data_IF_572568206013
#
_entry.id   IF_572568206013
#
_cell.length_a   1.000
_cell.length_b   1.000
_cell.length_c   1.000
_cell.angle_alpha   90.00
_cell.angle_beta   90.00
_cell.angle_gamma   90.00
#
_symmetry.space_group_name_H-M   'P 1'
#
loop_
_entity.id
_entity.type
_entity.pdbx_description
1 polymer ?
#
# COMPACT_ATOMS: atom_id res chain seq x y z
N UNK A 1 19.87 -7.80 18.24
CA UNK A 1 20.13 -6.48 18.25
C UNK A 1 19.03 -5.33 17.35
N UNK A 2 19.33 -5.27 16.15
CA UNK A 2 18.23 -4.81 15.21
C UNK A 2 16.94 -4.27 15.68
N UNK A 3 16.05 -5.48 16.00
CA UNK A 3 14.88 -5.65 16.54
C UNK A 3 14.50 -4.47 17.55
N UNK A 4 15.43 -4.55 18.59
CA UNK A 4 15.60 -4.17 19.80
C UNK A 4 15.62 -2.44 19.84
N UNK A 5 16.55 -1.40 18.74
CA UNK A 5 16.63 -0.45 18.23
C UNK A 5 15.47 -0.21 17.57
N UNK A 6 14.95 -0.97 16.75
CA UNK A 6 13.95 -0.12 15.87
C UNK A 6 12.44 0.28 16.49
N UNK A 7 12.31 1.44 16.89
CA UNK A 7 11.61 2.65 17.81
C UNK A 7 10.54 2.13 16.57
N UNK A 8 10.02 2.07 15.45
CA UNK A 8 9.06 2.37 14.02
C UNK A 8 7.91 1.44 14.79
N UNK A 9 6.64 1.93 15.50
CA UNK A 9 5.43 1.90 15.98
C UNK A 9 4.27 1.87 14.53
N UNK A 10 3.69 0.34 13.71
CA UNK A 10 3.22 0.72 12.77
C UNK A 10 1.91 -0.05 13.57
N UNK A 11 1.69 -0.18 14.62
CA UNK A 11 -0.12 -0.62 14.71
C UNK A 11 -0.99 -0.27 14.29
N UNK A 12 -0.79 1.30 14.43
CA UNK A 12 -1.76 2.46 14.04
C UNK A 12 -2.08 2.07 12.54
N UNK A 13 -1.81 1.44 11.66
CA UNK A 13 -1.56 1.25 10.28
C UNK A 13 -2.13 -0.39 10.09
N UNK A 14 -2.27 -1.20 10.78
CA UNK A 14 -2.70 -2.36 10.47
C UNK A 14 -4.09 -2.35 10.15
N UNK A 15 -4.94 -1.91 10.35
CA UNK A 15 -6.13 -1.93 9.32
C UNK A 15 -5.96 -1.05 7.82
N UNK A 16 -4.98 -0.83 7.46
CA UNK A 16 -4.76 0.34 6.53
C UNK A 16 -5.36 -1.13 5.38
N UNK A 17 -6.26 -0.75 4.18
CA UNK A 17 -6.34 -1.37 3.44
C UNK A 17 -5.41 -1.57 2.30
N UNK A 18 -5.00 -2.75 1.34
CA UNK A 18 -4.10 -2.92 1.18
C UNK A 18 -4.31 -3.86 -0.29
N UNK A 19 -3.45 -2.95 -1.02
CA UNK A 19 -3.18 -4.19 -2.62
C UNK A 19 -1.51 -4.06 -2.97
N UNK A 20 -0.90 -5.23 -3.11
CA UNK A 20 0.17 -5.86 -3.29
C UNK A 20 1.48 -5.25 -4.72
N UNK A 21 0.34 -4.65 -5.16
CA UNK A 21 0.96 -3.85 -6.51
C UNK A 21 1.04 -2.61 -5.89
N UNK A 22 1.09 -2.35 -4.58
CA UNK A 22 2.00 -0.97 -4.09
C UNK A 22 2.49 -1.46 -3.19
N UNK A 23 3.56 -2.47 -3.23
CA UNK A 23 4.57 -3.20 -2.76
C UNK A 23 5.73 -2.59 -2.72
N UNK A 24 6.09 -1.85 -3.67
CA UNK A 24 7.29 -1.52 -4.09
C UNK A 24 7.64 0.25 -3.29
N UNK A 25 6.38 0.78 -3.86
CA UNK A 25 6.03 2.40 -2.94
C UNK A 25 6.34 2.28 -0.99
N UNK A 26 5.47 1.25 -0.24
CA UNK A 26 6.03 0.76 1.03
C UNK A 26 7.38 0.30 1.41
N UNK A 27 8.01 -0.59 0.43
CA UNK A 27 9.63 -1.19 0.98
C UNK A 27 10.34 0.24 0.59
N UNK A 28 10.23 0.94 -0.62
CA UNK A 28 10.95 2.80 -0.60
C UNK A 28 10.87 3.65 0.75
N UNK A 29 9.78 3.71 1.39
CA UNK A 29 10.03 4.09 2.46
C UNK A 29 9.76 3.09 3.69
N UNK A 30 9.77 2.47 3.84
CA UNK A 30 10.73 1.38 4.47
C UNK A 30 12.43 1.44 4.81
N UNK A 31 12.82 1.32 3.69
CA UNK A 31 14.16 1.03 3.21
C UNK A 31 14.74 2.47 3.08
N UNK A 32 14.01 4.20 2.84
CA UNK A 32 14.55 4.83 2.50
C UNK A 32 14.97 4.92 1.22
N UNK A 33 14.95 4.04 0.44
CA UNK A 33 15.05 4.21 -1.16
C UNK A 33 14.08 5.46 -1.84
N UNK A 34 14.92 6.31 -2.74
CA UNK A 34 14.36 7.14 -3.45
C UNK A 34 14.45 7.39 -4.50
N UNK A 35 13.17 7.18 -5.88
CA UNK A 35 12.91 7.27 -7.19
C UNK A 35 12.21 8.04 -7.69
N UNK A 36 12.13 8.05 -9.29
CA UNK A 36 11.34 8.95 -9.69
C UNK A 36 10.28 8.23 -9.69
N UNK A 37 9.28 8.23 -9.59
CA UNK A 37 7.45 7.94 -9.74
C UNK A 37 6.82 6.84 -8.19
N UNK A 38 7.76 7.57 -7.39
CA UNK A 38 7.69 6.99 -5.81
C UNK A 38 5.95 7.81 -5.63
N UNK A 39 5.08 7.24 -5.36
CA UNK A 39 3.80 7.38 -4.95
C UNK A 39 3.90 7.65 -3.07
N UNK A 40 3.94 8.28 -2.19
CA UNK A 40 4.21 7.72 -1.07
C UNK A 40 2.34 7.89 -0.33
N UNK A 41 1.38 8.06 -1.20
CA UNK A 41 0.20 7.81 -0.74
C UNK A 41 -0.08 6.26 -0.67
N UNK A 42 0.67 5.05 -1.72
CA UNK A 42 0.15 4.35 -1.80
C UNK A 42 1.10 3.39 -0.93
N UNK A 43 1.85 3.73 0.56
CA UNK A 43 2.65 3.15 1.14
C UNK A 43 2.02 3.44 2.18
N UNK A 44 1.67 1.75 3.02
CA UNK A 44 1.24 1.40 4.04
C UNK A 44 1.97 2.15 5.24
N UNK A 45 2.94 2.97 5.43
CA UNK A 45 4.01 3.25 6.62
C UNK A 45 3.94 4.98 6.48
N UNK A 46 3.93 5.51 4.95
CA UNK A 46 3.46 6.76 5.15
C UNK A 46 2.27 7.61 5.81
N UNK A 47 2.63 8.68 6.10
CA UNK A 47 1.43 9.40 7.15
C UNK A 47 0.56 10.18 5.77
N UNK A 48 1.05 10.25 4.97
CA UNK A 48 0.25 10.13 3.80
C UNK A 48 -0.60 9.22 2.91
N UNK A 49 -0.77 7.99 2.79
CA UNK A 49 -1.44 6.97 2.77
C UNK A 49 -2.94 7.40 2.01
N UNK A 50 -3.47 6.92 1.38
CA UNK A 50 -5.09 7.32 0.84
C UNK A 50 -5.10 5.62 0.40
N UNK A 51 -6.39 5.23 1.36
CA UNK A 51 -6.78 3.90 0.46
C UNK A 51 -7.37 4.25 -0.85
N UNK A 52 -7.12 2.87 -1.34
CA UNK A 52 -7.31 2.81 -2.97
C UNK A 52 -8.60 1.53 -3.31
N UNK A 53 -9.12 1.59 -4.26
CA UNK A 53 -9.88 0.42 -5.10
C UNK A 53 -9.11 -0.96 -4.46
N UNK A 54 -9.43 -2.01 -4.35
CA UNK A 54 -9.32 -3.18 -4.50
C UNK A 54 -9.42 -3.73 -5.79
N UNK A 55 -9.03 -3.74 -6.98
CA UNK A 55 -8.88 -4.09 -7.93
C UNK A 55 -8.51 -5.49 -8.17
N UNK A 56 -9.51 -6.42 -8.33
CA UNK A 56 -8.82 -8.19 -8.88
C UNK A 56 -9.60 -8.24 -9.85
N UNK A 57 -8.59 -8.90 -10.93
CA UNK A 57 -9.28 -9.46 -12.02
C UNK A 57 -8.23 -9.82 -13.00
N UNK A 58 -8.78 -9.82 -14.59
CA UNK A 58 -7.69 -10.18 -15.48
C UNK A 58 -6.83 -8.17 -15.69
N UNK A 59 -6.18 -7.80 -15.80
CA UNK A 59 -5.54 -6.37 -16.05
C UNK A 59 -5.23 -5.78 -17.42
N UNK A 60 -5.14 -7.06 -18.33
CA UNK A 60 -5.61 -7.16 -19.77
C UNK A 60 -6.87 -6.72 -20.28
N UNK A 61 -7.93 -6.78 -19.27
CA UNK A 61 -9.81 -6.37 -19.36
C UNK A 61 -10.04 -5.03 -18.50
N UNK A 62 -9.59 -4.13 -18.27
CA UNK A 62 -9.61 -3.17 -17.21
C UNK A 62 -11.21 -3.07 -16.99
N UNK A 63 -12.08 -3.41 -18.05
CA UNK A 63 -13.63 -3.25 -17.74
C UNK A 63 -13.96 -4.51 -16.98
N UNK A 64 -13.32 -5.20 -17.04
CA UNK A 64 -14.02 -6.73 -15.96
C UNK A 64 -13.07 -6.65 -14.30
N UNK A 65 -12.53 -5.67 -14.33
CA UNK A 65 -12.06 -5.64 -12.74
C UNK A 65 -12.90 -5.36 -12.19
N UNK A 66 -13.28 -5.89 -10.82
CA UNK A 66 -14.17 -6.10 -9.53
C UNK A 66 -13.44 -4.97 -8.46
N UNK A 67 -13.94 -4.45 -8.13
CA UNK A 67 -13.39 -3.24 -6.62
C UNK A 67 -14.20 -4.53 -5.83
N UNK A 68 -12.86 -5.50 -4.75
CA UNK A 68 -13.36 -6.07 -3.72
C UNK A 68 -14.18 -5.58 -2.71
N UNK A 69 -14.03 -4.49 -2.38
CA UNK A 69 -14.27 -3.71 -1.31
C UNK A 69 -15.28 -3.04 -1.66
N UNK A 70 -15.87 -2.51 -2.53
CA UNK A 70 -16.60 -1.87 -3.32
C UNK A 70 -18.49 -2.53 -2.55
N UNK A 71 -19.44 -1.52 -1.93
CA UNK A 71 -20.22 -2.02 -1.20
C UNK A 71 -21.28 -2.92 -2.30
N UNK A 72 -21.85 -3.90 -1.98
CA UNK A 72 -22.63 -4.51 -2.26
C UNK A 72 -23.99 -4.13 -2.68
N UNK A 73 -24.36 -3.54 -3.89
CA UNK A 73 -25.49 -3.02 -3.99
C UNK A 73 -26.79 -3.81 -3.69
#
# INVERSE_FOLDING_TARGET
AWLAEDKRDYSAYAERTYQLDHFIHTWADLSGLRYAGHQPQNSLVSPTYQPRPILVGDPGSPQRLIDLLAPTR
#
